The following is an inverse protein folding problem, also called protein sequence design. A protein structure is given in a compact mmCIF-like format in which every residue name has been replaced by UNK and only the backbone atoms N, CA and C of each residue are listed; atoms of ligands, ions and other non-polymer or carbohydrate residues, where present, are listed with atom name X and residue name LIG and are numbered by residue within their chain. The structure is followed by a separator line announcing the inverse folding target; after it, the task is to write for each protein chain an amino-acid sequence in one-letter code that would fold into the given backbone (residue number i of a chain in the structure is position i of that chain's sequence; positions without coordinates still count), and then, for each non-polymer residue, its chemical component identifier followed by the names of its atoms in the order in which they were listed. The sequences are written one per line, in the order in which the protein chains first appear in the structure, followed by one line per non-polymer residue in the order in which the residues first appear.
data_IF_617503568074
#
_entry.id   IF_617503568074
#
_cell.length_a   1.000
_cell.length_b   1.000
_cell.length_c   1.000
_cell.angle_alpha   90.00
_cell.angle_beta   90.00
_cell.angle_gamma   90.00
#
_symmetry.space_group_name_H-M   'P 1'
#
loop_
_entity.id
_entity.type
_entity.pdbx_description
1 polymer ?
#
# COMPACT_ATOMS: atom_id res chain seq x y z
N UNK A 1 -66.76 -39.57 -27.70
CA UNK A 1 -66.10 -40.85 -27.29
C UNK A 1 -64.46 -40.96 -27.30
N UNK A 2 -63.61 -40.63 -26.31
CA UNK A 2 -62.88 -40.77 -26.17
C UNK A 2 -61.82 -41.72 -25.80
N UNK A 3 -60.67 -42.09 -26.34
CA UNK A 3 -60.58 -43.65 -26.15
C UNK A 3 -58.74 -43.13 -25.06
N UNK A 4 -59.09 -43.43 -24.31
CA UNK A 4 -57.92 -43.83 -22.61
C UNK A 4 -56.81 -44.29 -23.52
N UNK A 5 -55.26 -43.94 -23.06
CA UNK A 5 -54.27 -44.96 -23.05
C UNK A 5 -53.66 -44.16 -21.84
N UNK A 6 -54.14 -45.59 -20.90
CA UNK A 6 -53.12 -45.60 -19.54
C UNK A 6 -51.83 -46.32 -19.98
N UNK A 7 -50.79 -45.88 -19.95
CA UNK A 7 -49.22 -46.20 -19.64
C UNK A 7 -49.22 -46.62 -18.38
N UNK A 8 -48.23 -47.45 -18.19
CA UNK A 8 -47.96 -48.20 -16.90
C UNK A 8 -47.17 -47.29 -15.45
N UNK A 9 -47.59 -47.61 -14.66
CA UNK A 9 -47.12 -46.67 -13.50
C UNK A 9 -45.76 -46.80 -13.23
N UNK A 10 -44.67 -46.66 -12.60
CA UNK A 10 -43.42 -47.01 -12.44
C UNK A 10 -43.59 -47.49 -10.79
N UNK A 11 -42.75 -49.05 -10.97
CA UNK A 11 -42.77 -49.08 -9.57
C UNK A 11 -42.19 -49.17 -8.62
N UNK A 12 -42.42 -48.56 -7.09
CA UNK A 12 -42.16 -47.89 -6.20
C UNK A 12 -40.54 -48.17 -6.02
N UNK A 13 -39.66 -48.75 -6.43
CA UNK A 13 -38.79 -49.63 -6.26
C UNK A 13 -37.73 -49.05 -6.79
N UNK A 14 -38.34 -48.54 -8.08
CA UNK A 14 -37.41 -47.73 -9.10
C UNK A 14 -37.41 -46.11 -8.64
N UNK A 15 -38.18 -46.25 -7.99
CA UNK A 15 -37.85 -44.47 -7.16
C UNK A 15 -36.74 -44.01 -6.48
N UNK A 16 -37.24 -45.56 -5.77
CA UNK A 16 -36.22 -45.52 -4.31
C UNK A 16 -34.78 -45.68 -5.16
N UNK A 17 -34.14 -46.82 -6.16
CA UNK A 17 -32.90 -46.89 -7.02
C UNK A 17 -32.26 -45.78 -7.30
N UNK A 18 -33.39 -44.21 -7.99
CA UNK A 18 -33.19 -42.94 -8.45
C UNK A 18 -32.81 -42.65 -7.65
N UNK A 19 -33.33 -42.10 -6.41
CA UNK A 19 -32.94 -41.46 -5.40
C UNK A 19 -31.66 -41.40 -4.49
N UNK A 20 -31.12 -43.01 -4.22
CA UNK A 20 -30.22 -43.22 -3.91
C UNK A 20 -28.52 -43.23 -4.53
N UNK A 21 -28.95 -42.93 -6.21
CA UNK A 21 -27.54 -43.02 -7.16
C UNK A 21 -27.68 -41.15 -7.31
N UNK A 22 -28.88 -40.37 -7.16
CA UNK A 22 -28.32 -39.05 -7.03
C UNK A 22 -27.77 -38.26 -6.02
N UNK A 23 -28.32 -39.22 -4.05
CA UNK A 23 -27.54 -38.79 -3.15
C UNK A 23 -26.17 -39.07 -3.24
N UNK A 24 -25.50 -40.39 -3.61
CA UNK A 24 -24.20 -40.12 -4.10
C UNK A 24 -23.23 -39.13 -5.10
N UNK A 25 -24.23 -39.29 -6.47
CA UNK A 25 -23.48 -38.09 -7.11
C UNK A 25 -23.44 -36.87 -6.77
N UNK A 26 -24.52 -36.62 -6.04
CA UNK A 26 -24.61 -34.76 -5.36
C UNK A 26 -23.14 -34.56 -4.31
N UNK A 27 -22.65 -36.19 -4.15
CA UNK A 27 -21.53 -35.94 -2.69
C UNK A 27 -20.08 -35.97 -3.32
N UNK A 28 -20.00 -36.42 -4.70
CA UNK A 28 -18.95 -36.77 -5.56
C UNK A 28 -18.87 -35.26 -6.40
N UNK A 29 -19.79 -34.99 -6.68
CA UNK A 29 -19.63 -33.58 -7.27
C UNK A 29 -19.58 -32.15 -6.35
N UNK A 30 -19.69 -32.80 -4.69
CA UNK A 30 -19.67 -31.13 -3.87
C UNK A 30 -18.04 -32.08 -3.27
N UNK A 31 -17.01 -32.77 -4.00
CA UNK A 31 -16.18 -32.73 -3.40
C UNK A 31 -15.00 -32.68 -4.68
N UNK A 32 -15.36 -32.10 -5.80
CA UNK A 32 -14.63 -31.68 -7.35
C UNK A 32 -14.43 -30.43 -7.38
N UNK A 33 -13.94 -29.63 -5.94
CA UNK A 33 -13.88 -28.05 -6.79
C UNK A 33 -12.82 -27.70 -5.62
N UNK A 34 -11.88 -28.65 -5.21
CA UNK A 34 -10.52 -28.84 -4.15
C UNK A 34 -9.94 -28.82 -5.43
N UNK A 35 -9.43 -28.90 -6.41
CA UNK A 35 -8.26 -29.66 -7.17
C UNK A 35 -7.92 -28.72 -8.23
N UNK A 36 -8.27 -26.84 -8.16
CA UNK A 36 -7.58 -26.22 -9.04
C UNK A 36 -5.99 -27.02 -9.01
N UNK A 37 -5.06 -27.49 -10.29
CA UNK A 37 -3.61 -27.27 -10.05
C UNK A 37 -3.37 -25.75 -10.04
N UNK A 38 -2.03 -25.56 -9.35
CA UNK A 38 -1.89 -23.93 -9.14
C UNK A 38 -1.00 -23.48 -10.35
N UNK A 39 -1.55 -24.14 -11.65
CA UNK A 39 -0.82 -23.60 -13.17
C UNK A 39 -1.89 -23.20 -14.59
N UNK A 40 -3.35 -23.83 -14.21
CA UNK A 40 -4.25 -22.89 -14.95
C UNK A 40 -5.26 -22.10 -14.77
N UNK A 41 -5.23 -21.65 -13.61
CA UNK A 41 -5.32 -19.96 -13.77
C UNK A 41 -4.59 -18.71 -13.43
N UNK A 42 -3.82 -18.73 -14.14
CA UNK A 42 -3.41 -16.96 -15.16
C UNK A 42 -4.89 -16.46 -15.69
N UNK A 43 -5.34 -16.26 -14.47
CA UNK A 43 -6.57 -14.97 -14.97
C UNK A 43 -6.26 -14.53 -16.19
N UNK A 44 -6.89 -15.09 -17.25
CA UNK A 44 -6.93 -14.39 -18.68
C UNK A 44 -6.89 -12.70 -18.52
N UNK A 45 -6.15 -12.35 -19.27
CA UNK A 45 -5.97 -10.26 -18.93
C UNK A 45 -5.24 -10.03 -17.24
N UNK A 46 -4.66 -10.71 -16.89
CA UNK A 46 -3.70 -10.30 -15.92
C UNK A 46 -2.35 -9.82 -16.20
N UNK A 47 -2.18 -8.80 -16.36
CA UNK A 47 -0.83 -8.40 -16.47
C UNK A 47 0.61 -8.57 -15.61
N UNK A 48 0.88 -10.08 -15.87
CA UNK A 48 2.24 -10.02 -14.83
C UNK A 48 3.18 -9.15 -14.50
N UNK A 49 3.66 -7.93 -15.55
CA UNK A 49 4.52 -7.25 -15.42
C UNK A 49 4.28 -6.05 -14.57
N UNK A 50 2.83 -5.77 -14.08
CA UNK A 50 2.20 -5.11 -12.94
C UNK A 50 2.33 -5.83 -11.99
N UNK A 51 2.21 -6.47 -11.54
CA UNK A 51 2.52 -7.48 -10.27
C UNK A 51 3.78 -7.43 -9.70
N UNK A 52 4.56 -7.99 -10.78
CA UNK A 52 6.22 -7.36 -10.55
C UNK A 52 6.20 -6.22 -10.10
N UNK A 53 5.82 -5.17 -11.23
CA UNK A 53 6.53 -4.03 -10.51
C UNK A 53 6.06 -3.74 -9.03
N UNK A 54 4.41 -3.96 -8.52
CA UNK A 54 4.29 -4.32 -7.38
C UNK A 54 5.24 -4.16 -6.43
N UNK A 55 5.57 -5.82 -6.68
CA UNK A 55 6.77 -6.75 -5.67
C UNK A 55 7.91 -6.15 -5.57
N UNK A 56 8.48 -5.43 -6.97
CA UNK A 56 9.51 -4.66 -7.05
C UNK A 56 9.57 -3.35 -5.81
N UNK A 57 8.74 -2.80 -6.48
CA UNK A 57 8.37 -1.66 -5.48
C UNK A 57 8.27 -2.12 -3.59
N UNK A 58 8.00 -2.94 -3.05
CA UNK A 58 7.91 -3.10 -1.79
C UNK A 58 9.23 -3.29 -1.49
N UNK A 59 10.02 -4.62 -2.52
CA UNK A 59 11.16 -4.82 -1.95
C UNK A 59 12.13 -3.90 -2.29
N UNK A 60 12.06 -2.92 -3.12
CA UNK A 60 13.20 -1.68 -3.17
C UNK A 60 12.77 -0.59 -1.94
N UNK A 61 11.78 -0.67 -1.28
CA UNK A 61 10.92 0.33 -0.19
C UNK A 61 11.89 -0.58 0.78
N UNK A 62 11.60 -1.75 1.04
CA UNK A 62 12.25 -2.13 2.17
C UNK A 62 13.96 -2.02 2.13
N UNK A 63 13.94 -2.81 1.00
CA UNK A 63 15.84 -2.48 0.90
C UNK A 63 16.28 -0.89 1.44
N UNK A 64 15.87 0.13 0.66
CA UNK A 64 16.39 1.78 1.51
C UNK A 64 15.74 1.78 2.97
N UNK A 65 14.80 1.38 3.16
CA UNK A 65 14.85 1.14 4.59
C UNK A 65 15.99 1.09 5.49
N UNK A 66 16.39 -0.24 5.07
CA UNK A 66 18.02 -1.13 5.73
C UNK A 66 18.65 -0.16 5.19
N UNK A 67 18.78 0.78 4.27
CA UNK A 67 20.22 1.27 3.75
C UNK A 67 19.96 2.79 4.98
N UNK A 68 18.41 3.17 5.60
CA UNK A 68 18.42 4.23 6.51
C UNK A 68 19.05 4.00 7.47
N UNK A 69 19.07 2.56 8.04
CA UNK A 69 19.40 2.86 9.48
C UNK A 69 20.68 2.32 9.67
N UNK A 70 21.48 3.19 9.77
CA UNK A 70 22.80 3.27 10.64
C UNK A 70 23.23 3.14 12.04
N UNK A 71 22.93 1.72 12.17
CA UNK A 71 23.30 1.58 13.69
C UNK A 71 24.85 0.89 14.12
N UNK A 72 25.22 1.30 15.27
CA UNK A 72 26.76 1.17 15.76
C UNK A 72 26.80 1.90 17.02
N UNK A 73 28.18 1.90 17.35
CA UNK A 73 28.85 1.78 18.63
C UNK A 73 29.60 3.14 18.88
N UNK A 74 29.52 4.19 19.15
CA UNK A 74 31.14 5.28 19.11
C UNK A 74 32.38 4.40 19.72
N UNK A 75 33.32 5.39 20.01
CA UNK A 75 34.77 5.11 20.18
C UNK A 75 34.31 5.06 21.62
N UNK A 76 33.49 5.37 22.52
CA UNK A 76 32.97 5.86 24.06
C UNK A 76 31.89 4.58 24.27
N UNK A 77 31.31 3.96 23.23
CA UNK A 77 30.51 2.69 23.84
C UNK A 77 29.24 3.10 23.49
N UNK A 78 29.26 4.69 23.23
CA UNK A 78 27.52 5.05 23.48
C UNK A 78 26.61 4.71 22.02
N UNK A 79 25.36 4.69 21.87
CA UNK A 79 25.08 3.74 20.86
C UNK A 79 24.99 5.17 19.92
N UNK A 80 25.33 5.09 18.55
CA UNK A 80 25.27 5.75 16.95
C UNK A 80 24.13 4.97 16.80
N UNK A 81 22.76 5.76 16.02
CA UNK A 81 21.90 5.68 15.28
C UNK A 81 21.81 7.16 13.97
N UNK A 82 21.88 6.88 12.99
CA UNK A 82 21.73 7.89 11.78
C UNK A 82 21.16 6.90 10.61
N UNK A 83 20.96 8.27 9.70
CA UNK A 83 20.45 7.96 8.43
C UNK A 83 21.21 7.80 7.34
N UNK A 84 22.15 6.66 7.25
CA UNK A 84 23.19 6.54 6.57
C UNK A 84 23.28 7.13 5.25
N UNK A 85 23.26 6.28 4.31
CA UNK A 85 22.99 6.39 3.41
C UNK A 85 22.03 8.37 3.01
N UNK A 86 21.37 8.67 3.62
CA UNK A 86 21.36 10.07 3.38
C UNK A 86 22.49 11.17 3.65
N UNK A 87 23.26 10.31 4.24
CA UNK A 87 24.90 11.52 4.67
C UNK A 87 24.93 11.20 3.38
N UNK A 88 25.31 10.35 2.42
CA UNK A 88 26.20 10.08 0.94
C UNK A 88 25.91 10.86 -0.19
N UNK A 89 26.56 11.93 -0.44
CA UNK A 89 26.67 12.71 -1.69
C UNK A 89 26.10 12.48 -2.82
N UNK A 90 26.11 10.88 -3.15
CA UNK A 90 25.93 10.40 -4.16
C UNK A 90 24.50 9.97 -4.28
N UNK A 91 23.90 9.78 -3.20
CA UNK A 91 22.68 9.40 -2.92
C UNK A 91 21.33 10.16 -3.30
N UNK A 92 21.63 11.79 -3.55
CA UNK A 92 20.35 12.59 -4.16
C UNK A 92 20.26 11.88 -5.63
N UNK A 93 21.50 11.80 -6.45
CA UNK A 93 21.33 11.44 -7.81
C UNK A 93 20.81 9.98 -7.74
N UNK A 94 20.80 9.06 -6.84
CA UNK A 94 20.20 7.62 -7.02
C UNK A 94 18.76 8.00 -6.24
N UNK A 95 18.29 9.13 -4.98
CA UNK A 95 17.32 8.99 -5.37
C UNK A 95 15.87 9.46 -6.39
N UNK A 96 16.71 10.18 -7.35
CA UNK A 96 15.67 10.20 -8.25
C UNK A 96 15.23 9.23 -9.07
N UNK A 97 15.81 7.94 -9.46
CA UNK A 97 15.74 6.79 -10.04
C UNK A 97 15.11 5.99 -8.96
N UNK A 98 15.44 5.75 -8.32
CA UNK A 98 15.22 4.48 -6.85
C UNK A 98 13.98 5.48 -6.23
N UNK A 99 13.58 6.82 -6.03
CA UNK A 99 12.07 6.99 -5.28
C UNK A 99 10.68 6.41 -6.23
N UNK A 100 10.75 5.47 -5.76
CA UNK A 100 9.32 4.51 -6.43
C UNK A 100 8.23 4.84 -5.88
N UNK A 101 8.14 5.93 -5.20
CA UNK A 101 6.56 5.90 -4.38
C UNK A 101 5.60 6.09 -5.49
N UNK A 102 5.77 7.32 -6.54
CA UNK A 102 4.96 8.05 -7.61
C UNK A 102 4.78 6.67 -8.63
N UNK A 103 5.46 5.54 -8.83
CA UNK A 103 5.11 4.60 -9.89
C UNK A 103 4.46 3.48 -8.92
N UNK A 104 4.54 3.07 -7.48
CA UNK A 104 3.35 2.43 -7.10
C UNK A 104 1.98 3.34 -6.82
N UNK A 105 2.20 4.87 -6.74
CA UNK A 105 0.48 5.35 -7.16
C UNK A 105 -0.17 5.17 -8.72
N UNK A 106 0.93 5.41 -9.63
CA UNK A 106 0.87 4.88 -10.97
C UNK A 106 0.12 3.39 -11.03
N UNK A 107 0.65 2.66 -10.70
CA UNK A 107 -0.04 0.79 -11.10
C UNK A 107 -0.59 1.03 -9.97
N UNK A 108 -0.83 1.70 -8.66
CA UNK A 108 -2.35 1.46 -8.31
C UNK A 108 -3.51 2.20 -8.66
N UNK A 109 -3.51 3.15 -9.84
CA UNK A 109 -4.04 3.84 -10.11
C UNK A 109 -5.17 2.96 -11.67
N UNK A 110 -3.59 2.37 -12.10
CA UNK A 110 -4.14 0.79 -12.98
C UNK A 110 -5.08 0.17 -12.77
N UNK A 111 -4.69 -0.21 -11.34
CA UNK A 111 -5.30 -1.34 -11.03
C UNK A 111 -6.58 -1.06 -10.40
N UNK A 112 -7.08 0.10 -9.62
CA UNK A 112 -7.87 1.01 -9.90
C UNK A 112 -8.81 1.20 -10.57
N UNK A 113 -8.51 1.58 -11.78
CA UNK A 113 -9.33 1.32 -12.87
C UNK A 113 -10.03 -0.20 -13.74
N UNK A 114 -8.82 -1.00 -13.80
CA UNK A 114 -9.15 -2.06 -14.00
C UNK A 114 -9.91 -3.22 -13.02
N UNK A 115 -9.93 -2.84 -11.63
CA UNK A 115 -10.85 -3.09 -10.38
C UNK A 115 -12.04 -2.37 -10.62
N UNK A 116 -12.58 -1.59 -10.75
CA UNK A 116 -13.66 -0.58 -10.92
C UNK A 116 -14.37 -0.77 -11.86
N UNK A 117 -13.80 -1.65 -13.56
CA UNK A 117 -14.30 -2.04 -14.62
C UNK A 117 -14.63 -3.11 -14.17
N UNK A 118 -14.04 -4.11 -13.56
CA UNK A 118 -14.45 -5.58 -13.04
C UNK A 118 -15.44 -5.30 -12.11
N UNK A 119 -15.73 -4.50 -11.46
CA UNK A 119 -16.59 -4.20 -10.03
C UNK A 119 -17.88 -3.48 -10.44
N UNK A 120 -17.98 -2.84 -12.07
CA UNK A 120 -19.21 -2.30 -12.45
C UNK A 120 -19.61 -3.77 -13.20
N UNK A 121 -18.94 -4.26 -14.04
CA UNK A 121 -19.18 -5.84 -14.68
C UNK A 121 -20.16 -6.44 -13.64
N UNK A 122 -20.06 -6.72 -12.30
CA UNK A 122 -20.41 -7.21 -11.24
C UNK A 122 -21.83 -6.65 -10.70
N UNK A 123 -22.03 -5.57 -11.06
CA UNK A 123 -22.92 -4.47 -10.13
C UNK A 123 -23.14 -3.86 -9.52
N UNK A 124 -21.75 -4.15 -8.78
CA UNK A 124 -21.01 -3.13 -7.77
C UNK A 124 -21.09 -2.12 -7.47
N UNK A 125 -21.43 -0.90 -6.51
CA UNK A 125 -21.45 0.61 -6.78
C UNK A 125 -20.06 0.93 -5.73
N UNK A 126 -19.95 2.18 -5.78
CA UNK A 126 -18.84 3.05 -5.33
C UNK A 126 -18.37 2.93 -4.12
N UNK A 127 -20.21 2.66 -3.33
CA UNK A 127 -19.62 2.62 -1.43
C UNK A 127 -19.00 1.49 -1.04
N UNK A 128 -19.36 0.01 -1.94
CA UNK A 128 -19.09 -1.40 -1.99
C UNK A 128 -17.46 -1.42 -2.63
N UNK A 129 -17.42 -0.67 -3.19
CA UNK A 129 -15.52 -1.07 -3.76
C UNK A 129 -15.03 0.19 -2.77
N UNK A 130 -15.15 1.10 -2.39
CA UNK A 130 -13.95 1.52 -1.28
C UNK A 130 -14.23 1.01 0.01
N UNK A 131 -15.56 0.18 0.51
CA UNK A 131 -15.15 -0.71 1.76
C UNK A 131 -14.54 -1.48 1.83
N UNK A 132 -14.88 -2.37 0.31
CA UNK A 132 -13.46 -3.54 0.30
C UNK A 132 -12.28 -3.05 0.24
N UNK A 133 -11.75 -1.86 -0.11
CA UNK A 133 -10.36 -1.22 0.01
C UNK A 133 -10.07 -0.91 1.50
N UNK A 134 -10.94 -0.25 1.91
CA UNK A 134 -10.53 0.29 3.21
C UNK A 134 -10.81 -1.22 4.42
N UNK A 135 -11.68 -2.32 4.41
CA UNK A 135 -11.23 -3.58 4.85
C UNK A 135 -10.07 -4.24 4.76
N UNK A 136 -9.51 -4.59 3.50
CA UNK A 136 -8.43 -4.90 2.40
C UNK A 136 -6.84 -4.02 3.58
N UNK A 137 -6.78 -2.78 3.83
CA UNK A 137 -6.19 -1.90 4.57
C UNK A 137 -5.79 -1.85 5.96
N UNK A 138 -7.44 -1.76 6.48
CA UNK A 138 -7.51 -1.27 8.20
C UNK A 138 -7.54 -2.72 8.69
N UNK A 139 -7.34 -3.79 8.38
CA UNK A 139 -7.55 -5.04 9.55
C UNK A 139 -6.10 -5.52 8.87
N UNK A 140 -4.67 -5.76 8.39
CA UNK A 140 -3.78 -6.12 8.56
C UNK A 140 -2.80 -4.50 9.27
N UNK A 141 -3.62 -3.47 9.56
CA UNK A 141 -3.39 -2.43 10.18
C UNK A 141 -3.42 -2.84 11.83
N UNK A 142 -4.37 -3.10 12.08
CA UNK A 142 -4.96 -2.89 13.58
C UNK A 142 -3.74 -4.33 14.46
N UNK A 143 -2.83 -5.56 13.85
CA UNK A 143 -2.22 -5.95 14.72
C UNK A 143 -0.70 -4.80 15.33
N UNK A 144 -0.27 -4.15 13.88
CA UNK A 144 0.85 -3.12 13.94
C UNK A 144 -0.08 -2.11 14.94
N UNK A 145 -0.63 -1.41 14.95
CA UNK A 145 -1.28 -0.67 15.97
C UNK A 145 -1.32 -0.74 17.31
N UNK A 146 -2.12 -2.00 17.72
CA UNK A 146 -1.74 -2.65 18.70
C UNK A 146 -0.03 -3.05 18.91
N UNK A 147 0.78 -3.71 18.37
CA UNK A 147 1.45 -3.49 18.64
C UNK A 147 2.64 -2.11 19.05
N UNK A 148 2.28 -1.40 18.18
CA UNK A 148 2.89 0.06 18.93
C UNK A 148 2.07 0.46 19.85
N UNK A 149 1.29 0.41 20.39
CA UNK A 149 0.65 0.92 21.74
C UNK A 149 0.81 0.51 22.63
N UNK A 150 1.22 -1.15 22.46
CA UNK A 150 1.42 -2.36 23.80
C UNK A 150 3.55 -1.76 24.00
N UNK A 151 4.19 -1.71 22.97
CA UNK A 151 5.68 -1.53 23.05
C UNK A 151 5.89 -0.26 23.57
N UNK A 152 5.24 1.39 23.15
CA UNK A 152 4.88 2.59 23.11
C UNK A 152 4.89 2.82 24.91
N UNK A 153 3.77 1.50 25.46
CA UNK A 153 3.52 1.95 26.99
C UNK A 153 4.35 1.09 27.49
N UNK A 154 5.26 0.01 27.40
CA UNK A 154 6.00 -0.85 28.28
C UNK A 154 7.56 0.10 28.03
N UNK A 155 7.96 0.51 26.93
CA UNK A 155 8.84 1.64 27.22
C UNK A 155 8.74 2.71 28.53
N UNK A 156 7.52 3.09 28.49
CA UNK A 156 7.57 4.18 29.41
C UNK A 156 7.47 2.98 30.70
N UNK A 157 6.84 1.93 31.20
CA UNK A 157 6.94 1.52 32.41
C UNK A 157 8.28 0.81 32.62
N UNK A 158 9.54 0.79 31.80
CA UNK A 158 10.47 0.63 32.02
C UNK A 158 11.16 1.47 32.09
N UNK A 159 10.98 2.33 31.90
CA UNK A 159 11.58 3.82 32.16
C UNK A 159 13.10 3.59 30.81
N UNK A 160 12.57 3.79 29.90
CA UNK A 160 13.18 3.91 28.92
C UNK A 160 13.88 5.30 28.58
N UNK A 161 15.08 5.23 27.78
CA UNK A 161 15.26 6.84 27.74
C UNK A 161 14.33 7.49 26.49
N UNK A 162 13.26 8.37 26.86
CA UNK A 162 12.04 9.63 26.19
C UNK A 162 12.76 9.82 24.54
N UNK A 163 14.32 9.76 24.58
CA UNK A 163 14.94 10.83 23.50
C UNK A 163 15.45 9.32 22.30
N UNK A 164 15.38 8.39 23.22
CA UNK A 164 15.53 7.18 22.18
C UNK A 164 14.64 6.63 21.50
N UNK A 165 13.53 6.64 22.61
CA UNK A 165 12.21 5.96 22.19
C UNK A 165 11.45 6.80 20.84
N UNK A 166 11.57 8.20 21.15
CA UNK A 166 11.47 8.78 19.69
C UNK A 166 12.07 9.10 18.74
N UNK A 167 13.83 8.86 19.14
CA UNK A 167 14.03 8.50 17.79
C UNK A 167 13.75 7.49 16.68
N UNK A 168 13.73 6.39 17.61
CA UNK A 168 13.12 4.95 16.98
C UNK A 168 11.65 5.19 16.65
N UNK A 169 10.59 5.56 17.18
CA UNK A 169 8.90 5.52 17.13
C UNK A 169 8.80 6.16 15.90
N UNK A 170 9.76 7.67 15.81
CA UNK A 170 9.45 8.26 14.74
C UNK A 170 10.09 7.98 13.56
N UNK A 171 11.30 7.36 13.76
CA UNK A 171 11.55 6.51 12.42
C UNK A 171 10.61 5.64 11.97
N UNK A 172 10.20 4.37 12.60
CA UNK A 172 8.92 2.94 12.08
C UNK A 172 7.79 4.15 11.86
N UNK A 173 6.98 5.06 12.39
CA UNK A 173 5.99 6.05 12.50
C UNK A 173 6.03 6.30 10.96
N UNK A 174 7.32 7.25 10.17
CA UNK A 174 7.25 8.08 9.28
C UNK A 174 6.70 7.43 8.29
N UNK A 175 6.70 5.69 7.73
CA UNK A 175 6.00 5.52 6.38
C UNK A 175 4.93 5.22 6.42
N UNK A 176 4.01 5.29 7.58
CA UNK A 176 2.75 5.17 7.47
C UNK A 176 2.05 5.99 6.81
N UNK A 177 2.77 6.84 6.67
CA UNK A 177 1.95 7.99 5.59
C UNK A 177 1.67 7.52 4.13
N UNK A 178 1.95 6.52 3.63
CA UNK A 178 1.88 5.91 2.77
C UNK A 178 0.64 5.22 2.99
N UNK A 179 0.43 4.50 3.71
CA UNK A 179 -1.03 3.94 4.13
C UNK A 179 -2.03 4.59 3.96
N UNK A 180 -2.36 6.20 4.76
CA UNK A 180 -3.10 6.47 4.56
C UNK A 180 -3.50 7.59 3.37
N UNK A 181 -2.09 8.15 2.73
CA UNK A 181 -2.45 8.61 1.30
C UNK A 181 -3.12 7.41 0.37
N UNK A 182 -2.64 6.19 0.33
CA UNK A 182 -2.91 4.92 -0.42
C UNK A 182 -4.51 4.62 -0.28
N UNK A 183 -4.97 4.64 0.97
CA UNK A 183 -6.30 4.55 1.21
C UNK A 183 -7.25 5.45 1.21
N UNK A 184 -6.42 6.88 0.90
CA UNK A 184 -7.24 8.36 0.66
C UNK A 184 -7.60 8.14 -0.83
N UNK A 185 -6.05 7.83 -1.84
CA UNK A 185 -6.56 7.79 -3.55
C UNK A 185 -6.94 6.58 -3.76
N UNK A 186 -7.11 5.30 -3.37
CA UNK A 186 -7.97 4.31 -3.90
C UNK A 186 -9.29 4.26 -3.27
N UNK A 187 -10.08 5.69 -2.26
CA UNK A 187 -11.13 5.76 -1.91
C UNK A 187 -12.18 6.86 -2.67
N UNK A 188 -10.90 7.81 -3.25
CA UNK A 188 -11.31 8.77 -4.25
C UNK A 188 -11.39 8.01 -5.82
N UNK A 189 -11.14 6.81 -6.25
CA UNK A 189 -10.61 6.52 -7.34
C UNK A 189 -12.41 5.98 -8.14
N UNK A 190 -12.95 6.04 -7.61
CA UNK A 190 -14.21 5.58 -8.61
C UNK A 190 -15.00 7.10 -8.85
N UNK A 191 -15.10 8.65 -8.31
CA UNK A 191 -14.93 9.37 -8.12
C UNK A 191 -13.80 10.51 -9.59
N UNK A 192 -12.73 10.03 -9.26
CA UNK A 192 -11.65 10.66 -10.11
C UNK A 192 -11.95 9.32 -11.61
N UNK A 193 -11.92 8.27 -11.54
CA UNK A 193 -12.33 7.32 -12.85
C UNK A 193 -13.51 8.56 -13.57
N UNK A 194 -14.54 8.66 -12.84
CA UNK A 194 -15.46 9.36 -13.65
C UNK A 194 -15.14 10.74 -13.75
N UNK A 195 -14.42 11.52 -13.28
CA UNK A 195 -13.74 13.11 -13.51
C UNK A 195 -12.89 12.78 -14.95
N UNK A 196 -11.82 11.41 -14.66
CA UNK A 196 -11.08 11.21 -15.74
C UNK A 196 -12.57 10.55 -17.20
N UNK A 197 -12.93 9.86 -17.02
CA UNK A 197 -13.62 9.86 -18.54
C UNK A 197 -14.60 11.17 -18.71
N UNK A 198 -14.85 12.11 -18.57
CA UNK A 198 -15.61 13.33 -18.63
C UNK A 198 -14.87 14.44 -19.29
N UNK A 199 -13.56 14.48 -18.68
CA UNK A 199 -12.52 15.85 -18.43
C UNK A 199 -11.08 15.49 -18.93
N UNK A 200 -10.89 14.15 -19.09
CA UNK A 200 -9.55 13.57 -20.15
C UNK A 200 -8.48 14.01 -19.11
N UNK A 201 -7.48 14.77 -20.04
CA UNK A 201 -6.31 15.35 -19.51
C UNK A 201 -6.50 17.16 -18.76
N UNK A 202 -7.67 17.20 -18.95
CA UNK A 202 -7.67 18.27 -17.85
C UNK A 202 -7.61 17.94 -16.49
N UNK A 203 -7.99 16.96 -15.42
CA UNK A 203 -7.85 16.08 -14.56
C UNK A 203 -6.43 16.67 -14.05
N UNK A 204 -5.34 15.76 -14.81
CA UNK A 204 -4.22 16.03 -14.08
C UNK A 204 -3.57 17.40 -14.56
N UNK A 205 -3.93 17.93 -15.49
CA UNK A 205 -3.75 19.94 -15.62
C UNK A 205 -4.00 20.11 -13.85
N UNK A 206 -5.38 20.28 -13.97
CA UNK A 206 -6.13 20.87 -12.45
C UNK A 206 -5.27 20.32 -11.36
N UNK A 207 -4.72 19.01 -10.81
CA UNK A 207 -3.81 18.48 -9.50
C UNK A 207 -2.52 18.53 -9.79
N UNK A 208 -2.30 19.13 -11.00
CA UNK A 208 -0.90 19.56 -11.04
C UNK A 208 -0.43 20.99 -10.43
N UNK A 209 -1.16 21.56 -11.09
CA UNK A 209 -1.66 23.23 -10.98
C UNK A 209 -1.86 23.38 -9.21
N UNK A 210 -2.98 22.54 -8.62
CA UNK A 210 -3.03 22.52 -7.34
C UNK A 210 -1.84 21.98 -6.70
N UNK A 211 -1.23 21.22 -7.08
CA UNK A 211 0.22 21.22 -6.36
C UNK A 211 1.23 21.57 -6.19
N UNK A 212 1.52 22.49 -7.17
CA UNK A 212 2.18 23.92 -7.95
C UNK A 212 1.93 24.90 -6.41
N UNK A 213 0.46 25.29 -7.26
CA UNK A 213 -0.35 25.84 -5.51
C UNK A 213 -0.15 26.10 -4.43
N UNK A 214 0.22 24.57 -3.65
CA UNK A 214 0.42 24.54 -2.56
C UNK A 214 1.42 24.18 -1.82
N UNK A 215 2.16 24.07 -2.99
CA UNK A 215 3.77 24.29 -2.55
C UNK A 215 4.29 25.55 -2.44
N UNK A 216 3.96 26.46 -3.86
CA UNK A 216 3.67 28.15 -3.32
C UNK A 216 3.39 28.93 -2.26
N UNK A 217 1.73 28.11 -1.61
CA UNK A 217 1.71 28.49 -0.57
C UNK A 217 2.43 28.04 0.50
N UNK A 218 2.58 26.90 1.02
CA UNK A 218 3.93 26.28 1.37
C UNK A 218 5.40 27.41 1.89
N UNK A 219 5.87 27.26 0.48
CA UNK A 219 7.23 27.54 0.66
C UNK A 219 7.02 29.26 0.96
N UNK A 220 6.10 30.32 0.02
CA UNK A 220 6.44 31.92 -0.01
C UNK A 220 5.47 31.68 0.92
N UNK A 221 4.44 31.73 1.16
CA UNK A 221 3.92 32.32 1.93
C UNK A 221 3.33 31.68 3.80
N UNK A 222 3.74 30.59 3.89
CA UNK A 222 3.97 30.14 5.24
C UNK A 222 5.63 30.31 5.59
N UNK A 223 6.34 29.72 4.92
CA UNK A 223 7.76 29.65 4.96
C UNK A 223 8.17 31.55 5.42
N UNK A 224 8.00 31.74 4.10
CA UNK A 224 8.68 33.01 3.43
C UNK A 224 8.00 34.17 4.16
N UNK A 225 6.88 34.62 3.98
CA UNK A 225 5.71 35.54 4.68
C UNK A 225 5.42 35.46 5.87
N UNK A 226 4.75 34.54 6.31
CA UNK A 226 4.47 34.18 7.55
C UNK A 226 5.73 33.49 8.70
N UNK A 227 6.95 33.52 8.28
CA UNK A 227 7.62 32.41 9.09
C UNK A 227 7.63 31.73 9.43
N UNK A 228 6.57 30.92 9.09
CA UNK A 228 6.58 29.82 9.67
C UNK A 228 7.64 28.50 9.40
N UNK A 229 8.41 28.05 10.39
CA UNK A 229 9.49 27.07 10.35
C UNK A 229 8.60 25.37 10.84
N UNK A 230 9.84 24.55 10.42
CA UNK A 230 9.45 22.95 10.89
C UNK A 230 9.29 22.83 11.92
N UNK A 231 8.12 22.14 12.37
CA UNK A 231 8.05 21.84 13.62
C UNK A 231 8.16 20.25 14.04
N UNK A 232 8.88 20.71 15.27
CA UNK A 232 9.96 19.16 15.31
C UNK A 232 8.80 18.02 15.62
N UNK A 233 9.09 16.81 14.90
CA UNK A 233 8.05 15.86 15.18
C UNK A 233 8.19 15.10 16.43
N UNK A 234 8.20 16.25 17.81
CA UNK A 234 8.28 15.44 19.21
C UNK A 234 7.31 16.45 19.71
N UNK A 235 6.48 16.94 19.40
CA UNK A 235 5.04 18.06 19.50
C UNK A 235 4.11 18.73 18.76
N UNK A 236 3.24 18.56 18.90
CA UNK A 236 1.59 19.17 18.36
C UNK A 236 2.00 20.52 18.21
N UNK A 237 2.66 21.31 17.07
CA UNK A 237 2.93 22.60 16.91
C UNK A 237 2.22 22.72 15.49
N UNK A 238 2.01 23.97 15.16
CA UNK A 238 1.89 24.43 13.99
C UNK A 238 3.05 25.01 12.95
N UNK A 239 2.94 24.23 11.72
CA UNK A 239 4.33 24.37 11.04
C UNK A 239 3.96 24.80 9.32
N UNK A 240 5.04 25.15 8.76
CA UNK A 240 5.13 25.28 7.01
C UNK A 240 4.57 23.49 6.41
N UNK A 241 5.19 22.67 7.04
CA UNK A 241 4.75 21.35 6.53
C UNK A 241 2.96 21.27 6.20
N UNK A 242 2.30 22.08 7.37
CA UNK A 242 0.88 20.86 7.19
C UNK A 242 0.28 22.11 6.08
N UNK A 243 0.97 23.15 5.56
CA UNK A 243 0.13 23.57 4.34
C UNK A 243 0.56 23.00 3.07
N UNK A 244 1.62 21.89 3.26
CA UNK A 244 2.02 21.06 2.22
C UNK A 244 0.93 19.64 2.80
N UNK A 245 0.11 19.44 3.49
CA UNK A 245 -0.58 18.69 3.92
C UNK A 245 -2.02 18.22 2.18
N UNK A 246 -2.42 19.32 1.62
CA UNK A 246 -3.25 19.39 0.52
C UNK A 246 -2.50 18.67 -0.39
N UNK A 247 -1.44 18.66 -0.25
CA UNK A 247 -0.28 17.89 -1.94
C UNK A 247 -0.34 16.62 -1.59
N UNK A 248 -1.18 15.72 -0.55
CA UNK A 248 -1.54 14.48 -0.39
C UNK A 248 -2.28 13.56 -0.94
N UNK A 249 -3.34 14.68 -1.14
CA UNK A 249 -3.94 14.28 -2.31
C UNK A 249 -3.93 14.95 -3.94
N UNK A 250 -2.83 15.98 -4.18
CA UNK A 250 -3.21 16.44 -5.53
C UNK A 250 -1.76 15.52 -6.06
N UNK A 251 -0.95 15.61 -5.31
CA UNK A 251 0.44 14.60 -6.05
C UNK A 251 0.05 13.25 -6.45
N UNK A 252 -0.29 12.94 -5.42
CA UNK A 252 -0.65 11.19 -5.56
C UNK A 252 -2.18 10.81 -6.39
N UNK A 253 -3.10 11.69 -6.86
CA UNK A 253 -4.42 11.78 -7.22
C UNK A 253 -3.62 11.95 -8.67
N UNK A 254 -3.00 12.89 -8.80
CA UNK A 254 -2.04 13.10 -10.03
C UNK A 254 -1.33 12.20 -10.46
N UNK A 255 -0.55 10.90 -9.56
CA UNK A 255 -0.02 9.73 -10.12
C UNK A 255 -1.20 8.67 -10.69
N UNK A 256 -2.22 8.91 -9.70
CA UNK A 256 -2.99 7.75 -10.38
C UNK A 256 -3.94 8.48 -11.01
N UNK A 257 -4.05 9.20 -11.32
CA UNK A 257 -4.51 9.17 -13.05
C UNK A 257 -3.63 9.48 -14.02
N UNK A 258 -2.37 9.00 -14.02
CA UNK A 258 -1.18 8.65 -15.05
C UNK A 258 -1.42 7.58 -15.02
N UNK A 259 -1.52 6.49 -14.08
CA UNK A 259 -2.52 5.00 -13.62
C UNK A 259 -3.14 4.73 -14.64
N UNK A 260 -4.33 5.65 -14.69
CA UNK A 260 -5.61 5.22 -15.53
C UNK A 260 -5.28 5.89 -16.89
N UNK A 261 -4.30 6.51 -17.78
CA UNK A 261 -3.68 6.97 -18.67
C UNK A 261 -3.10 5.49 -19.10
N UNK A 262 -2.27 5.12 -18.24
CA UNK A 262 -1.49 3.44 -18.69
C UNK A 262 -2.94 2.55 -19.10
N UNK A 263 -3.64 2.13 -18.13
CA UNK A 263 -4.90 1.63 -18.47
C UNK A 263 -5.39 1.79 -19.92
N UNK A 264 -5.65 3.07 -19.97
CA UNK A 264 -6.07 3.36 -20.96
C UNK A 264 -5.61 2.99 -22.65
N UNK A 265 -4.23 2.73 -22.57
CA UNK A 265 -2.98 2.69 -23.36
C UNK A 265 -3.13 3.78 -24.09
N UNK A 266 -2.83 4.94 -23.34
CA UNK A 266 -2.09 6.43 -24.26
C UNK A 266 -0.81 6.17 -24.04
N UNK A 267 -0.03 5.44 -23.20
CA UNK A 267 1.79 5.63 -23.20
C UNK A 267 1.89 4.65 -24.14
N UNK A 268 1.19 3.02 -24.42
CA UNK A 268 0.92 2.15 -25.16
C UNK A 268 1.19 2.58 -26.88
N UNK A 269 0.54 3.51 -27.04
CA UNK A 269 0.18 3.87 -28.58
C UNK A 269 1.19 5.36 -28.72
N UNK A 270 1.98 5.51 -27.63
CA UNK A 270 3.56 6.33 -28.50
C UNK A 270 4.59 5.95 -28.75
N UNK A 271 5.06 6.27 -30.15
CA UNK A 271 6.62 6.12 -30.20
C UNK A 271 7.60 5.30 -29.44
N UNK A 272 8.51 4.59 -29.16
CA UNK A 272 9.72 4.81 -28.07
C UNK A 272 10.20 5.93 -28.47
N UNK A 273 10.72 6.59 -28.99
CA UNK A 273 11.21 8.34 -28.93
C UNK A 273 10.23 9.01 -28.24
N UNK A 274 9.03 9.33 -28.71
CA UNK A 274 8.40 10.27 -27.50
C UNK A 274 8.32 9.76 -26.24
N UNK A 275 8.60 8.53 -26.15
CA UNK A 275 8.33 8.10 -24.30
C UNK A 275 9.97 8.43 -23.69
N UNK A 276 10.59 8.44 -24.66
CA UNK A 276 12.28 9.01 -23.99
C UNK A 276 11.89 10.47 -24.02
N UNK A 277 11.36 10.96 -24.79
CA UNK A 277 11.48 12.39 -25.08
C UNK A 277 10.52 12.89 -23.73
N UNK A 278 9.21 12.02 -23.21
CA UNK A 278 8.57 12.51 -21.96
C UNK A 278 9.21 12.04 -20.72
N UNK A 279 10.42 11.17 -20.85
CA UNK A 279 11.34 11.32 -19.69
C UNK A 279 12.46 12.05 -19.85
N UNK A 280 12.64 12.58 -20.86
CA UNK A 280 13.80 13.63 -20.75
C UNK A 280 13.42 14.63 -20.42
N UNK A 281 12.40 15.21 -20.58
CA UNK A 281 11.67 16.62 -20.53
C UNK A 281 11.05 16.32 -19.03
N UNK A 282 11.08 15.25 -18.42
CA UNK A 282 9.98 14.77 -17.18
C UNK A 282 11.97 15.49 -16.08
N UNK A 283 12.55 14.78 -16.37
CA UNK A 283 13.75 14.69 -15.71
C UNK A 283 14.66 16.52 -15.60
N UNK A 284 13.82 16.70 -17.13
CA UNK A 284 14.76 18.48 -17.39
C UNK A 284 14.06 19.34 -16.32
N UNK A 285 12.40 18.86 -16.07
CA UNK A 285 11.51 20.11 -15.46
C UNK A 285 11.74 19.76 -13.93
N UNK A 286 12.13 18.25 -13.99
CA UNK A 286 12.72 18.28 -11.86
C UNK A 286 13.81 18.88 -11.70
N UNK A 287 14.75 18.81 -12.76
CA UNK A 287 15.97 19.48 -13.03
C UNK A 287 15.91 20.91 -12.69
N UNK A 288 14.95 21.55 -13.44
CA UNK A 288 14.45 22.88 -13.30
C UNK A 288 13.67 23.74 -11.79
N UNK A 289 12.77 22.58 -11.48
CA UNK A 289 12.57 22.59 -9.99
C UNK A 289 13.37 22.80 -9.01
N UNK A 290 14.34 22.22 -8.91
CA UNK A 290 15.34 21.71 -7.78
C UNK A 290 16.62 22.91 -8.37
N UNK A 291 16.65 23.21 -8.89
CA UNK A 291 17.82 23.80 -9.44
C UNK A 291 17.39 25.01 -9.10
N UNK A 292 16.01 25.88 -9.36
CA UNK A 292 15.86 27.25 -9.84
C UNK A 292 14.42 27.59 -8.42
N UNK A 293 13.54 26.40 -8.60
CA UNK A 293 12.51 26.34 -7.20
C UNK A 293 12.63 25.96 -5.95
N UNK A 294 13.95 25.85 -5.81
CA UNK A 294 14.39 25.99 -3.66
C UNK A 294 13.97 24.48 -3.93
N UNK A 295 13.14 23.10 -4.47
CA UNK A 295 13.43 21.98 -4.31
C UNK A 295 14.14 21.68 -3.66
N UNK A 296 14.06 20.36 -2.93
CA UNK A 296 15.36 19.45 -2.84
C UNK A 296 15.69 18.72 -3.50
N UNK A 297 17.04 18.44 -3.60
CA UNK A 297 17.86 17.66 -4.75
C UNK A 297 17.16 16.02 -4.41
N UNK A 298 17.05 15.71 -2.83
CA UNK A 298 16.97 14.41 -2.33
C UNK A 298 15.56 14.10 -2.53
N UNK A 299 14.93 13.40 -3.26
CA UNK A 299 13.59 13.16 -4.04
C UNK A 299 12.93 12.65 -3.18
N UNK A 300 13.74 11.82 -1.83
CA UNK A 300 12.93 11.16 -1.02
C UNK A 300 12.35 12.09 0.37
N UNK A 301 12.91 13.40 0.39
CA UNK A 301 12.79 14.31 1.10
C UNK A 301 11.73 15.16 0.27
N UNK A 302 11.46 14.73 -0.98
CA UNK A 302 10.11 15.10 -1.46
C UNK A 302 8.78 14.34 -0.94
N UNK A 303 9.03 13.73 -0.43
CA UNK A 303 8.12 12.29 -0.30
C UNK A 303 6.62 13.34 1.44
N UNK A 304 7.36 14.20 1.77
CA UNK A 304 6.42 14.31 2.85
C UNK A 304 6.65 15.76 3.79
N UNK A 305 5.82 16.92 3.26
CA UNK A 305 4.46 16.56 2.35
C UNK A 305 5.17 16.49 0.84
N UNK A 306 4.46 15.45 0.31
CA UNK A 306 4.80 15.41 -1.20
C UNK A 306 4.65 16.47 -2.53
N UNK A 307 5.96 16.71 -2.94
CA UNK A 307 5.89 18.05 -3.60
C UNK A 307 5.71 17.69 -5.03
N UNK A 308 5.74 19.05 -6.02
CA UNK A 308 5.39 18.67 -7.38
C UNK A 308 6.11 18.32 -8.36
N UNK A 309 7.77 18.22 -8.22
CA UNK A 309 8.41 16.83 -8.38
C UNK A 309 8.34 15.92 -8.57
N UNK A 310 7.50 15.24 -7.51
CA UNK A 310 6.87 13.57 -7.39
C UNK A 310 5.96 13.93 -8.47
N UNK A 311 4.95 14.45 -8.55
CA UNK A 311 3.69 14.64 -9.94
C UNK A 311 4.65 14.19 -11.08
N UNK A 312 6.04 14.86 -11.22
CA UNK A 312 6.17 14.84 -12.87
C UNK A 312 7.18 13.57 -12.66
N UNK A 313 7.81 13.20 -11.51
CA UNK A 313 8.55 11.47 -11.57
C UNK A 313 7.34 10.68 -11.69
N UNK A 314 6.03 10.52 -11.21
CA UNK A 314 5.31 9.61 -11.61
C UNK A 314 5.25 9.47 -13.02
N UNK A 315 5.29 10.55 -14.21
CA UNK A 315 4.75 10.34 -15.50
C UNK A 315 6.77 9.55 -16.34
N UNK A 316 7.21 10.27 -15.87
CA UNK A 316 9.13 9.56 -15.95
C UNK A 316 8.95 7.94 -16.19
N UNK A 317 8.33 8.13 -13.88
CA UNK A 317 8.30 6.02 -14.27
C UNK A 317 7.51 5.67 -15.47
N UNK A 318 5.94 6.20 -15.62
CA UNK A 318 4.91 5.55 -16.16
C UNK A 318 5.84 5.50 -17.62
N UNK A 319 6.06 6.46 -18.03
CA UNK A 319 7.00 6.16 -19.42
C UNK A 319 7.86 5.23 -19.35
N UNK A 320 8.60 5.38 -18.27
CA UNK A 320 9.98 4.29 -18.10
C UNK A 320 9.37 2.66 -18.36
N UNK A 321 8.46 2.52 -17.09
CA UNK A 321 7.81 1.18 -16.88
C UNK A 321 7.08 1.09 -18.83
N UNK A 322 6.66 2.00 -19.54
CA UNK A 322 5.84 1.08 -20.80
C UNK A 322 7.24 0.98 -21.83
N UNK A 323 8.13 1.43 -21.48
CA UNK A 323 9.74 1.00 -22.60
C UNK A 323 10.19 -0.32 -21.88
N UNK A 324 9.91 -0.48 -20.47
CA UNK A 324 10.82 -1.92 -20.25
C UNK A 324 9.89 -2.71 -20.01
N UNK A 325 8.69 -2.50 -20.69
CA UNK A 325 7.00 -3.43 -20.74
C UNK A 325 7.45 -4.80 -21.10
N UNK A 326 8.58 -4.75 -22.33
CA UNK A 326 8.71 -6.00 -23.00
C UNK A 326 9.86 -6.57 -22.10
N UNK A 327 10.96 -6.32 -21.72
CA UNK A 327 11.93 -7.01 -21.40
C UNK A 327 11.18 -7.77 -19.98
N UNK A 328 10.29 -6.72 -18.80
CA UNK A 328 9.23 -7.30 -17.78
C UNK A 328 9.07 -8.34 -18.52
N UNK A 329 8.33 -8.41 -19.43
CA UNK A 329 7.01 -9.34 -19.80
C UNK A 329 8.14 -11.08 -20.02
N UNK A 330 9.35 -10.31 -20.84
CA UNK A 330 9.84 -11.37 -21.01
C UNK A 330 10.64 -12.24 -19.98
N UNK A 331 10.67 -11.88 -18.61
CA UNK A 331 11.40 -11.88 -17.15
C UNK A 331 10.34 -12.95 -16.81
N UNK A 332 8.61 -12.57 -16.69
CA UNK A 332 6.99 -13.08 -16.54
C UNK A 332 6.84 -14.18 -17.02
N UNK A 333 7.92 -14.52 -18.30
CA UNK A 333 7.99 -15.95 -18.58
C UNK A 333 8.15 -17.20 -17.94
N UNK A 334 8.93 -16.72 -17.04
CA UNK A 334 10.07 -17.89 -16.74
C UNK A 334 8.98 -18.44 -15.00
N UNK A 335 8.76 -19.36 -14.46
CA UNK A 335 8.18 -20.17 -13.52
C UNK A 335 9.05 -19.27 -12.31
N UNK A 336 10.81 -19.13 -12.54
CA UNK A 336 10.88 -18.50 -11.26
C UNK A 336 10.28 -17.12 -10.90
N UNK A 337 10.51 -16.23 -11.86
CA UNK A 337 9.87 -14.90 -11.44
C UNK A 337 8.16 -15.05 -11.29
N UNK A 338 7.40 -15.78 -11.26
CA UNK A 338 6.13 -16.11 -11.26
C UNK A 338 5.97 -16.38 -9.93
N UNK A 339 7.54 -17.66 -9.40
CA UNK A 339 7.21 -18.10 -8.24
C UNK A 339 7.14 -16.86 -7.30
N UNK A 340 8.29 -15.87 -7.50
CA UNK A 340 8.74 -14.88 -6.64
C UNK A 340 8.13 -14.28 -6.43
N UNK A 341 7.33 -13.66 -7.26
CA UNK A 341 6.14 -12.29 -7.17
C UNK A 341 4.86 -13.13 -6.38
N UNK A 342 4.66 -14.57 -7.09
CA UNK A 342 3.48 -14.91 -6.11
C UNK A 342 3.48 -14.94 -4.73
N UNK A 343 4.96 -15.52 -4.46
CA UNK A 343 5.09 -15.55 -3.06
C UNK A 343 5.39 -14.46 -2.15
N UNK A 344 5.85 -13.38 -2.62
CA UNK A 344 6.20 -11.86 -1.75
C UNK A 344 5.02 -10.97 -2.14
N UNK A 345 4.14 -11.02 -3.17
CA UNK A 345 3.02 -10.62 -3.90
C UNK A 345 1.78 -10.94 -3.12
N UNK A 346 1.97 -12.26 -2.44
CA UNK A 346 0.69 -12.35 -1.25
C UNK A 346 0.47 -12.17 -0.30
N UNK A 347 1.74 -11.63 -0.06
CA UNK A 347 2.24 -10.66 1.59
C UNK A 347 2.09 -9.84 1.61
N UNK A 348 2.14 -8.62 0.57
CA UNK A 348 2.76 -7.53 0.62
C UNK A 348 2.18 -6.52 1.49
N UNK A 349 1.12 -6.60 2.03
CA UNK A 349 0.37 -5.83 2.76
C UNK A 349 1.25 -5.88 4.29
N UNK A 350 1.28 -7.09 4.84
CA UNK A 350 2.33 -7.67 6.09
C UNK A 350 4.00 -7.01 5.46
N UNK A 351 4.50 -7.51 4.31
CA UNK A 351 5.62 -6.77 4.34
C UNK A 351 5.63 -5.42 4.22
N UNK A 352 4.78 -4.88 4.03
CA UNK A 352 4.77 -3.28 3.98
C UNK A 352 5.09 -2.54 5.30
N UNK A 353 3.83 -2.97 6.29
CA UNK A 353 3.23 -2.64 7.42
C UNK A 353 4.60 -3.64 8.46
N UNK A 354 4.98 -4.33 8.33
CA UNK A 354 5.77 -5.03 9.37
C UNK A 354 7.32 -5.09 8.97
N UNK A 355 8.04 -4.68 7.78
CA UNK A 355 9.30 -4.25 7.83
C UNK A 355 10.07 -3.86 8.43
N UNK A 356 9.56 -2.58 9.07
CA UNK A 356 10.39 -1.35 9.93
C UNK A 356 10.22 -1.80 11.04
N UNK A 357 9.30 -2.39 12.30
CA UNK A 357 8.85 -2.95 13.29
C UNK A 357 9.91 -3.97 13.14
N UNK A 358 10.40 -4.81 12.28
CA UNK A 358 10.71 -5.80 12.25
C UNK A 358 12.46 -6.01 12.08
N UNK A 359 13.12 -5.12 11.17
CA UNK A 359 14.01 -4.04 10.90
C UNK A 359 14.77 -3.75 12.48
N UNK A 360 14.11 -2.84 13.25
CA UNK A 360 13.94 -2.07 14.59
C UNK A 360 14.60 -3.45 15.76
N UNK A 361 13.64 -4.27 15.75
CA UNK A 361 13.75 -5.79 16.37
C UNK A 361 15.31 -6.23 16.13
N UNK A 362 15.25 -6.82 14.76
CA UNK A 362 16.68 -7.56 14.89
C UNK A 362 17.36 -7.02 14.64
N UNK A 363 17.58 -5.03 14.63
CA UNK A 363 19.12 -4.40 15.01
C UNK A 363 18.84 -4.33 16.52
N UNK A 364 17.72 -4.52 17.52
CA UNK A 364 17.92 -4.93 18.62
C UNK A 364 18.43 -5.88 18.93
N UNK A 365 18.27 -6.63 18.81
CA UNK A 365 18.78 -8.15 19.14
C UNK A 365 20.08 -8.11 18.55
N UNK A 366 20.80 -7.64 17.05
CA UNK A 366 22.05 -7.68 16.95
C UNK A 366 22.89 -7.08 18.25
N UNK A 367 22.42 -5.54 18.50
CA UNK A 367 22.85 -4.72 19.64
C UNK A 367 23.14 -5.38 20.92
N UNK A 368 22.47 -6.82 20.81
CA UNK A 368 22.22 -7.73 22.56
C UNK A 368 23.88 -8.83 22.01
N UNK A 369 24.00 -9.12 20.96
CA UNK A 369 24.70 -10.02 20.71
C UNK A 369 26.52 -9.64 20.32
N UNK A 370 27.39 -10.43 21.36
CA UNK A 370 28.65 -10.34 21.60
C UNK A 370 29.30 -10.28 20.23
N UNK A 371 28.69 -9.69 18.95
CA UNK A 371 29.55 -9.56 17.43
C UNK A 371 29.59 -7.87 17.25
N UNK A 372 30.67 -7.59 16.73
CA UNK A 372 31.14 -6.56 16.12
C UNK A 372 30.35 -5.72 15.09
N UNK A 373 29.83 -4.54 15.52
CA UNK A 373 28.75 -3.80 14.43
C UNK A 373 29.49 -3.48 13.41
N UNK A 374 29.39 -3.73 11.91
CA UNK A 374 29.85 -2.65 11.29
C UNK A 374 29.76 -1.20 10.91
N UNK A 375 30.84 -0.66 11.07
CA UNK A 375 30.58 1.11 11.18
C UNK A 375 29.93 1.84 9.81
N UNK A 376 28.89 2.33 9.94
CA UNK A 376 27.77 2.51 9.32
C UNK A 376 28.61 3.60 8.24
N UNK A 377 28.19 2.90 6.49
CA UNK A 377 28.54 3.47 5.56
C UNK A 377 29.95 2.98 5.33
N UNK A 378 30.71 2.09 6.19
CA UNK A 378 32.22 1.36 5.83
C UNK A 378 31.56 -0.01 4.73
N UNK A 379 32.42 0.09 3.63
CA UNK A 379 32.54 -1.28 2.83
C UNK A 379 31.73 -2.37 3.58
N UNK A 380 32.02 -3.26 4.74
CA UNK A 380 31.09 -4.24 5.16
C UNK A 380 29.90 -4.04 5.80
N UNK A 381 29.81 -2.74 5.77
CA UNK A 381 28.55 -2.24 6.15
C UNK A 381 27.07 -2.42 4.78
N UNK A 382 28.00 -2.23 3.99
CA UNK A 382 27.39 -2.29 2.62
C UNK A 382 26.70 -3.87 2.10
N UNK A 383 28.02 -4.77 2.47
CA UNK A 383 28.14 -6.12 2.00
C UNK A 383 26.98 -6.91 3.21
N UNK A 384 26.82 -6.47 4.46
CA UNK A 384 25.47 -6.92 5.13
C UNK A 384 24.50 -5.90 5.24
N UNK A 385 24.25 -5.54 4.48
CA UNK A 385 22.52 -5.02 4.03
C UNK A 385 21.92 -5.70 2.94
N UNK A 386 22.87 -6.56 2.31
CA UNK A 386 22.12 -7.84 1.46
C UNK A 386 21.90 -8.86 1.95
N UNK A 387 22.47 -9.81 3.25
CA UNK A 387 22.30 -10.72 3.57
C UNK A 387 20.75 -10.30 4.87
N UNK A 388 20.86 -9.28 5.08
CA UNK A 388 20.22 -8.45 6.07
C UNK A 388 18.47 -8.04 5.64
N UNK A 389 18.49 -7.97 4.02
CA UNK A 389 17.71 -8.06 3.80
C UNK A 389 16.58 -9.38 3.30
N UNK A 390 17.80 -10.56 3.81
CA UNK A 390 17.01 -11.43 3.11
C UNK A 390 16.24 -12.22 4.72
N UNK A 391 17.19 -11.54 5.83
CA UNK A 391 16.64 -12.15 7.26
C UNK A 391 15.35 -11.50 7.19
N UNK A 392 15.72 -9.88 7.01
CA UNK A 392 14.49 -9.21 7.26
C UNK A 392 13.19 -9.91 6.59
N UNK A 393 13.06 -10.03 5.41
CA UNK A 393 12.12 -10.82 4.72
C UNK A 393 11.26 -11.84 4.53
N UNK A 394 12.63 -12.64 5.40
CA UNK A 394 12.35 -14.26 6.39
C UNK A 394 11.19 -14.16 7.02
N UNK A 395 12.12 -13.14 7.97
CA UNK A 395 11.11 -12.73 8.96
C UNK A 395 9.56 -12.17 9.24
N UNK A 396 9.56 -11.30 7.89
CA UNK A 396 8.48 -11.07 8.16
C UNK A 396 7.75 -11.78 7.53
N UNK A 397 7.93 -13.01 6.44
CA UNK A 397 7.58 -14.11 6.29
C UNK A 397 7.02 -14.86 7.33
N UNK A 398 7.85 -15.22 8.03
CA UNK A 398 7.39 -15.99 8.63
C UNK A 398 5.94 -15.77 9.92
N UNK A 399 6.33 -13.85 9.83
CA UNK A 399 5.17 -13.36 11.06
C UNK A 399 4.21 -13.58 10.01
N UNK A 400 4.07 -13.19 9.02
CA UNK A 400 3.07 -13.68 7.76
C UNK A 400 1.78 -14.65 8.01
N UNK A 401 2.87 -15.55 8.82
CA UNK A 401 2.09 -16.86 8.76
C UNK A 401 0.80 -16.89 9.72
N UNK A 402 0.81 -15.97 10.58
CA UNK A 402 0.06 -15.81 11.60
C UNK A 402 -0.71 -14.90 11.81
N UNK A 403 -0.30 -13.90 10.47
CA UNK A 403 -0.92 -12.73 10.35
C UNK A 403 -2.04 -12.54 9.25
N UNK A 404 -2.26 -13.82 8.38
CA UNK A 404 -2.28 -14.03 7.01
C UNK A 404 -4.78 -14.12 8.10
N UNK A 405 -4.73 -14.02 8.59
CA UNK A 405 -6.29 -14.11 9.26
C UNK A 405 -6.35 -12.92 9.35
N UNK A 406 -5.69 -11.75 9.19
CA UNK A 406 -6.06 -10.20 9.34
C UNK A 406 -5.95 -9.94 7.75
N UNK A 407 -5.38 -10.90 7.12
CA UNK A 407 -5.67 -10.46 5.57
C UNK A 407 -6.56 -10.85 4.69
N UNK A 408 -7.14 -11.74 5.23
CA UNK A 408 -8.84 -12.19 4.50
C UNK A 408 -9.93 -11.00 4.77
N UNK A 409 -10.27 -10.92 3.51
CA UNK A 409 -11.74 -10.29 3.77
C UNK A 409 -13.11 -10.74 3.88
N UNK A 410 -13.96 -9.87 5.15
CA UNK A 410 -14.92 -10.55 5.90
C UNK A 410 -15.74 -10.71 4.55
N UNK A 411 -16.55 -11.58 4.65
CA UNK A 411 -18.14 -11.45 3.87
C UNK A 411 -18.64 -10.32 4.13
N UNK A 412 -18.73 -9.19 3.04
CA UNK A 412 -20.24 -8.06 3.57
C UNK A 412 -21.45 -8.42 3.31
N UNK A 413 -22.68 -8.16 4.41
CA UNK A 413 -23.53 -8.48 4.23
C UNK A 413 -24.59 -7.02 3.74
N UNK A 414 -24.12 -6.01 4.51
CA UNK A 414 -25.05 -4.91 4.05
C UNK A 414 -23.97 -3.82 4.04
N UNK A 415 -24.78 -2.68 2.70
CA UNK A 415 -23.89 -1.99 2.30
C UNK A 415 -24.81 0.01 3.32
N UNK A 416 -23.54 0.28 4.19
CA UNK A 416 -23.81 1.76 4.60
C UNK A 416 -23.82 2.65 3.65
N UNK A 417 -24.18 4.37 4.68
CA UNK A 417 -24.60 5.07 3.50
C UNK A 417 -23.43 5.53 3.10
N UNK A 418 -23.24 6.14 1.90
CA UNK A 418 -22.09 7.37 1.48
C UNK A 418 -21.31 7.81 2.67
N UNK A 419 -22.21 8.91 3.19
CA UNK A 419 -21.53 9.58 4.48
C UNK A 419 -20.92 8.95 5.30
N UNK A 420 -21.02 7.22 5.91
CA UNK A 420 -20.95 7.08 7.18
C UNK A 420 -19.25 6.23 6.41
N UNK A 421 -19.35 6.25 4.92
CA UNK A 421 -18.20 4.89 4.09
C UNK A 421 -17.51 6.53 4.33
N UNK A 422 -17.47 7.54 3.83
CA UNK A 422 -16.64 8.51 3.77
C UNK A 422 -16.20 9.04 5.53
N UNK A 423 -16.84 8.93 6.37
CA UNK A 423 -16.65 8.90 7.69
C UNK A 423 -15.71 8.09 8.09
N UNK A 424 -15.81 6.78 7.71
CA UNK A 424 -14.87 5.60 7.98
C UNK A 424 -13.19 5.93 7.44
N UNK A 425 -13.28 6.27 6.08
CA UNK A 425 -12.05 6.61 5.60
C UNK A 425 -11.39 7.89 6.57
N UNK A 426 -12.16 8.75 6.68
CA UNK A 426 -11.46 9.95 7.34
C UNK A 426 -10.93 9.49 8.83
N UNK A 427 -11.68 8.94 9.44
CA UNK A 427 -11.60 8.06 10.94
C UNK A 427 -10.42 7.46 10.91
N UNK A 428 -9.84 6.53 9.90
CA UNK A 428 -8.40 6.15 9.12
C UNK A 428 -7.71 6.51 8.96
N UNK A 429 -7.79 7.72 8.29
CA UNK A 429 -6.64 8.45 7.64
C UNK A 429 -5.83 9.17 8.74
N UNK A 430 -7.01 10.55 9.12
CA UNK A 430 -6.24 11.54 9.49
C UNK A 430 -5.40 10.66 10.97
N UNK A 431 -5.71 9.96 12.19
CA UNK A 431 -4.27 9.77 13.02
C UNK A 431 -3.11 9.70 12.47
N UNK A 432 -3.19 8.23 11.25
CA UNK A 432 -2.27 8.09 10.54
C UNK A 432 -1.39 9.56 9.81
N UNK A 433 -1.74 10.01 9.38
CA UNK A 433 -1.32 11.71 8.92
C UNK A 433 -1.13 11.96 9.65
N UNK A 434 -1.46 12.05 11.18
CA UNK A 434 -0.82 13.40 12.38
C UNK A 434 -0.03 11.87 12.71
N UNK A 435 0.37 10.93 12.78
CA UNK A 435 1.84 10.09 12.89
C UNK A 435 3.02 10.57 12.43
N UNK A 436 2.50 11.07 10.54
CA UNK A 436 3.91 11.47 10.01
C UNK A 436 3.85 12.99 10.34
N UNK A 437 2.99 14.07 10.42
CA UNK A 437 3.18 15.16 10.97
C UNK A 437 4.05 15.58 12.31
N UNK A 438 3.44 14.75 13.49
CA UNK A 438 3.75 14.94 15.00
C UNK A 438 4.73 14.03 15.56
N UNK A 439 5.34 12.64 14.57
CA UNK A 439 6.13 11.58 15.18
C UNK A 439 5.03 10.55 15.51
N UNK A 440 5.39 9.25 15.75
CA UNK A 440 4.65 8.16 16.54
C UNK A 440 4.74 8.48 18.12
N UNK A 441 3.72 8.54 18.73
CA UNK A 441 4.09 8.44 20.25
C UNK A 441 2.80 7.84 20.58
N UNK A 442 2.50 7.14 21.64
CA UNK A 442 1.59 6.26 22.07
C UNK A 442 0.31 6.67 22.34
N UNK A 443 0.06 8.72 22.43
CA UNK A 443 -1.55 8.75 22.11
C UNK A 443 -1.88 8.65 20.59
N UNK A 444 -1.12 9.05 20.03
CA UNK A 444 -1.56 8.36 18.37
C UNK A 444 -1.56 6.96 17.95
N UNK A 445 -0.44 6.42 18.36
CA UNK A 445 -0.41 5.20 18.32
C UNK A 445 -1.98 3.98 18.78
N UNK A 446 -2.48 4.84 19.61
CA UNK A 446 -4.08 4.54 20.23
C UNK A 446 -4.94 4.96 19.19
N UNK A 447 -4.57 6.58 18.81
CA UNK A 447 -5.94 6.99 18.00
C UNK A 447 -6.08 6.41 16.93
N UNK A 448 -4.84 5.71 15.95
CA UNK A 448 -4.71 5.08 14.81
C UNK A 448 -5.10 3.96 15.18
N UNK A 449 -5.02 3.08 16.28
CA UNK A 449 -5.48 1.75 16.37
C UNK A 449 -7.31 1.81 16.56
N UNK A 450 -7.62 3.25 17.19
CA UNK A 450 -8.98 3.20 17.58
C UNK A 450 -9.86 3.60 16.14
N UNK A 451 -9.59 4.28 15.86
CA UNK A 451 -9.60 4.90 14.30
C UNK A 451 -9.65 3.91 13.29
N UNK A 452 -8.82 2.66 13.50
CA UNK A 452 -8.50 1.85 12.50
C UNK A 452 -9.85 0.94 12.91
N UNK A 453 -10.20 0.34 14.01
CA UNK A 453 -10.90 -0.63 14.55
C UNK A 453 -12.65 0.12 14.60
N UNK A 454 -12.70 0.83 14.80
CA UNK A 454 -14.15 2.30 14.44
C UNK A 454 -13.87 2.44 12.94
N UNK A 455 -13.45 2.72 11.68
CA UNK A 455 -13.51 2.74 10.71
C UNK A 455 -14.04 1.22 10.11
N UNK A 456 -13.49 -0.38 10.35
CA UNK A 456 -13.86 -1.48 10.41
C UNK A 456 -15.29 -1.36 10.43
N UNK A 457 -15.49 -1.39 12.27
CA UNK A 457 -17.21 -1.37 12.72
C UNK A 457 -17.81 -0.73 11.53
N UNK A 458 -17.38 0.79 11.79
CA UNK A 458 -18.48 1.61 10.65
C UNK A 458 -18.93 0.99 9.13
N UNK A 459 -18.01 0.53 8.29
CA UNK A 459 -17.89 -0.73 7.00
C UNK A 459 -18.55 -1.89 7.67
N UNK A 460 -18.77 -2.33 8.75
CA UNK A 460 -19.71 -3.54 9.38
C UNK A 460 -18.45 -4.30 8.69
N UNK A 461 -17.47 -4.62 8.61
CA UNK A 461 -16.06 -5.59 8.76
C UNK A 461 -15.91 -6.38 9.48
N UNK A 462 -16.45 -6.56 10.62
CA UNK A 462 -16.02 -7.64 11.83
C UNK A 462 -17.06 -7.84 12.42
N UNK A 463 -18.82 -7.69 11.38
CA UNK A 463 -20.10 -8.96 11.65
C UNK A 463 -19.65 -10.06 10.79
N UNK A 464 -19.49 -11.34 11.87
CA UNK A 464 -19.47 -12.58 11.30
C UNK A 464 -21.27 -13.02 11.05
N UNK A 465 -21.83 -13.72 9.95
CA UNK A 465 -22.92 -13.98 10.31
C UNK A 465 -23.83 -14.55 11.02
N UNK A 466 -24.72 -13.77 11.60
CA UNK A 466 -25.45 -14.20 12.75
C UNK A 466 -26.14 -15.74 11.64
N UNK A 467 -25.81 -16.62 12.43
CA UNK A 467 -26.57 -17.85 12.19
C UNK A 467 -28.06 -17.54 11.57
N UNK A 468 -28.44 -17.87 11.17
CA UNK A 468 -30.80 -17.31 11.53
C UNK A 468 -30.85 -18.26 12.18
N UNK A 469 -31.38 -17.74 13.12
CA UNK A 469 -31.99 -18.01 14.43
C UNK A 469 -33.27 -18.84 13.58
N UNK A 470 -33.51 -20.36 14.12
CA UNK A 470 -34.37 -21.17 13.90
C UNK A 470 -35.73 -21.09 12.55
N UNK A 471 -35.34 -21.40 11.51
CA UNK A 471 -35.99 -21.83 10.75
C UNK A 471 -36.94 -23.65 11.32
N UNK A 472 -37.75 -23.48 12.29
CA UNK A 472 -38.48 -24.08 12.42
C UNK A 472 -39.26 -25.09 11.65
N UNK A 473 -38.25 -26.54 11.48
CA UNK A 473 -38.96 -27.88 10.95
C UNK A 473 -40.44 -27.70 10.31
N UNK A 474 -41.36 -27.90 9.27
CA UNK A 474 -42.90 -28.30 9.35
C UNK A 474 -42.63 -29.20 10.43
N UNK A 475 -44.14 -29.12 11.41
CA UNK A 475 -44.25 -30.71 11.94
C UNK A 475 -44.83 -31.77 10.78
N UNK A 476 -44.69 -32.97 10.95
CA UNK A 476 -45.42 -34.45 10.22
C UNK A 476 -46.85 -34.05 11.49
#
# INVERSE_FOLDING_TARGET
MAPSYAGPRPRLADLVRCRARHAGAARVIAMSNAAVSPASAVREGRDLTLDLTRVSCVVLVVFVHILFTGVGRRPDGSLLIERTVEGQVWFDAVSWILNIMPLFFVVGGYAARAGWRSAQRRGDDAVGFVRLRLARLARPAIPVFVFFAVALAATRVLGVDPALVDTIAIGVGSPLWFLAAYLLVQALAPWMIGLHARFGMFVPVVLLAGAAATDALRYLVAGGLLGLGHVPSTGYGIGAELFGIPNVAFVWLFAQQIGFFLFDGWFARRRFWQLLGLIAVGYLAIWGLVSLGGYSWNMLSNQWPPTTPLAILAVVQAAALTVLHRPLAALMRTRAAQGAVLLIGSRLMTVYLWHLPMIMALIGVELLLPVPMPAPGSAIWWWTRVPFLIVVLAAVWLLSLWLVRFEKAPPMVEEPSRGTTAAAVVVFVLPILAITAYGLDLPLAVCALVGSALALLLVRAYRAPLTPAGASAPRR
#
